data_IF_672223941587
#
_entry.id   IF_672223941587
#
_cell.length_a   1.000
_cell.length_b   1.000
_cell.length_c   1.000
_cell.angle_alpha   90.00
_cell.angle_beta   90.00
_cell.angle_gamma   90.00
#
_symmetry.space_group_name_H-M   'P 1'
#
loop_
_entity.id
_entity.type
_entity.pdbx_description
1 polymer ?
#
# COMPACT_ATOMS: atom_id res chain seq x y z
N UNK A 1 11.73 11.70 11.66
CA UNK A 1 10.28 11.23 12.02
C UNK A 1 9.97 11.43 10.40
N UNK A 2 10.04 11.00 9.39
CA UNK A 2 9.33 11.08 7.98
C UNK A 2 7.73 11.34 8.01
N UNK A 3 7.61 12.57 7.98
CA UNK A 3 5.73 13.05 7.67
C UNK A 3 5.55 12.88 6.47
N UNK A 4 4.30 11.69 7.48
CA UNK A 4 3.40 11.48 5.52
C UNK A 4 2.59 12.93 5.39
N UNK A 5 3.09 13.26 3.72
CA UNK A 5 2.31 14.22 3.33
C UNK A 5 0.96 14.14 3.11
N UNK A 6 0.34 15.64 3.33
CA UNK A 6 -0.98 15.16 2.54
C UNK A 6 -1.59 14.69 1.62
N UNK A 7 -0.50 14.82 0.29
CA UNK A 7 -0.56 14.12 -0.73
C UNK A 7 -0.43 12.85 -1.15
N UNK A 8 0.42 11.98 0.09
CA UNK A 8 0.46 10.78 0.27
C UNK A 8 -1.02 9.93 1.35
N UNK A 9 -1.97 10.47 1.66
CA UNK A 9 -2.92 9.93 2.04
C UNK A 9 -3.86 9.11 1.14
N UNK A 10 -3.98 9.73 -0.34
CA UNK A 10 -4.50 8.70 -1.02
C UNK A 10 -3.97 7.86 -1.18
N UNK A 11 -2.64 7.57 -1.99
CA UNK A 11 -2.14 6.68 -2.03
C UNK A 11 -1.75 5.35 -0.94
N UNK A 12 -1.96 6.08 0.39
CA UNK A 12 -1.84 5.13 1.78
C UNK A 12 -3.02 4.24 1.90
N UNK A 13 -4.30 5.13 1.73
CA UNK A 13 -5.78 4.34 1.81
C UNK A 13 -5.77 3.21 0.79
N UNK A 14 -5.28 3.63 -0.61
CA UNK A 14 -5.24 2.41 -1.58
C UNK A 14 -4.06 1.11 -1.25
N UNK A 15 -3.21 1.45 -0.31
CA UNK A 15 -2.65 0.68 0.44
C UNK A 15 -3.20 -0.56 1.18
N UNK A 16 -3.58 0.75 2.63
CA UNK A 16 -4.38 -0.46 3.32
C UNK A 16 -5.98 -0.59 2.98
N UNK A 17 -6.30 -0.74 1.67
CA UNK A 17 -7.39 -1.33 1.25
C UNK A 17 -6.64 -2.70 0.50
N UNK A 18 -5.66 -2.87 0.41
CA UNK A 18 -4.79 -3.96 -0.57
C UNK A 18 -4.61 -4.94 0.80
N UNK A 19 -4.35 -4.38 1.83
CA UNK A 19 -3.86 -5.27 3.02
C UNK A 19 -5.23 -5.78 3.37
N UNK A 20 -6.30 -4.91 3.37
CA UNK A 20 -7.37 -5.14 4.47
C UNK A 20 -8.15 -6.08 3.46
N UNK A 21 -8.52 -6.16 2.52
CA UNK A 21 -8.59 -7.04 1.68
C UNK A 21 -8.31 -8.72 1.37
N UNK A 22 -7.03 -7.91 1.01
CA UNK A 22 -5.86 -9.79 1.15
C UNK A 22 -5.75 -10.42 2.34
N UNK A 23 -6.42 -9.69 3.78
CA UNK A 23 -6.52 -10.36 5.20
C UNK A 23 -8.04 -11.02 5.00
N UNK A 24 -9.04 -10.25 4.53
CA UNK A 24 -10.09 -10.48 4.38
C UNK A 24 -10.16 -12.28 3.20
N UNK A 25 -9.70 -12.03 2.33
CA UNK A 25 -9.42 -13.49 1.51
C UNK A 25 -8.68 -14.38 2.26
N UNK A 26 -7.98 -13.80 3.00
CA UNK A 26 -7.20 -15.23 3.63
C UNK A 26 -7.73 -15.75 4.65
N UNK A 27 -8.57 -15.05 5.30
CA UNK A 27 -9.52 -15.40 6.50
C UNK A 27 -10.64 -16.68 5.82
N UNK A 28 -10.94 -15.74 4.44
CA UNK A 28 -11.96 -16.63 4.23
C UNK A 28 -11.75 -18.36 3.77
N UNK A 29 -10.60 -18.18 3.26
CA UNK A 29 -10.05 -19.42 2.53
C UNK A 29 -9.23 -20.47 3.86
N UNK A 30 -9.27 -19.78 4.64
CA UNK A 30 -8.49 -20.59 6.22
C UNK A 30 -7.04 -20.46 5.58
N UNK A 31 -6.28 -19.81 5.16
CA UNK A 31 -5.04 -19.80 5.02
C UNK A 31 -4.31 -19.43 6.26
N UNK A 32 -3.42 -20.06 6.94
CA UNK A 32 -2.69 -19.90 7.83
C UNK A 32 -0.88 -18.74 7.43
N UNK A 33 -1.25 -18.43 6.26
CA UNK A 33 -0.16 -17.86 5.20
C UNK A 33 -0.15 -16.38 6.17
N UNK A 34 1.02 -15.74 6.40
CA UNK A 34 1.41 -14.95 7.01
C UNK A 34 0.75 -13.70 5.68
N UNK A 35 -0.77 -13.52 5.84
CA UNK A 35 -0.73 -12.35 4.76
C UNK A 35 -0.19 -11.40 4.30
N UNK A 36 0.82 -10.82 5.62
CA UNK A 36 1.74 -9.37 5.59
C UNK A 36 2.56 -10.43 4.58
N UNK A 37 3.18 -11.25 4.48
CA UNK A 37 4.40 -11.62 3.20
C UNK A 37 3.87 -11.63 2.10
N UNK A 38 2.47 -11.97 1.78
CA UNK A 38 2.15 -11.78 0.42
C UNK A 38 1.71 -10.19 -0.08
N UNK A 39 0.74 -9.57 0.66
CA UNK A 39 0.15 -8.28 0.87
C UNK A 39 0.51 -7.45 0.96
N UNK A 40 1.99 -7.08 1.92
CA UNK A 40 2.73 -6.34 1.89
C UNK A 40 3.24 -5.62 0.59
N UNK A 41 4.01 -6.60 -0.15
CA UNK A 41 4.70 -5.71 -1.16
C UNK A 41 3.69 -5.68 -2.60
N UNK A 42 1.83 -6.54 -2.69
CA UNK A 42 1.29 -5.97 -3.34
C UNK A 42 1.02 -3.95 -2.69
N UNK A 43 0.69 -4.24 -1.37
CA UNK A 43 0.49 -2.62 -0.59
C UNK A 43 1.08 -1.91 -1.14
N UNK A 44 2.43 -1.82 -1.63
CA UNK A 44 3.73 -0.96 -1.54
C UNK A 44 2.67 -0.81 -3.42
N UNK A 45 2.80 -1.38 -3.85
CA UNK A 45 2.36 -1.56 -5.05
C UNK A 45 1.35 -0.49 -5.93
N UNK A 46 0.31 -1.01 -5.00
CA UNK A 46 -1.01 -0.31 -4.78
C UNK A 46 -0.60 1.47 -4.57
N UNK A 47 0.09 1.29 -3.28
CA UNK A 47 0.46 2.75 -3.07
C UNK A 47 1.49 3.66 -4.78
N UNK A 48 2.67 3.00 -5.16
CA UNK A 48 2.95 3.76 -5.65
C UNK A 48 2.43 3.81 -7.61
N UNK A 49 1.77 2.75 -7.54
CA UNK A 49 0.46 2.83 -8.61
C UNK A 49 -0.48 4.18 -8.30
N UNK A 50 -0.99 4.36 -7.29
CA UNK A 50 -1.96 5.19 -7.10
C UNK A 50 -1.05 7.17 -7.09
N UNK A 51 -0.14 6.41 -6.30
CA UNK A 51 1.04 7.86 -6.09
C UNK A 51 1.42 8.05 -7.55
N UNK A 52 1.99 7.43 -8.46
CA UNK A 52 2.05 7.63 -9.91
C UNK A 52 1.24 8.19 -10.81
N UNK A 53 -0.09 7.47 -10.56
CA UNK A 53 -1.18 8.39 -11.32
C UNK A 53 -1.61 9.75 -10.63
N UNK A 54 -1.82 10.14 -9.60
CA UNK A 54 -2.02 11.41 -9.14
C UNK A 54 -0.95 12.32 -9.01
N UNK A 55 0.62 11.98 -8.89
CA UNK A 55 1.76 12.95 -8.81
C UNK A 55 3.01 12.89 -9.92
N UNK A 56 2.77 11.62 -10.94
CA UNK A 56 3.34 11.46 -11.94
C UNK A 56 4.66 10.94 -11.02
N UNK A 57 4.85 10.53 -10.15
CA UNK A 57 5.70 9.81 -9.32
C UNK A 57 5.50 8.53 -8.56
N UNK A 58 6.07 7.17 -8.43
CA UNK A 58 5.77 6.67 -7.36
C UNK A 58 6.02 6.73 -5.91
N UNK A 59 7.20 7.48 -5.98
CA UNK A 59 7.47 7.52 -4.86
C UNK A 59 7.37 8.87 -3.83
N UNK A 60 7.61 8.59 -2.71
CA UNK A 60 7.10 10.01 -2.07
C UNK A 60 8.42 10.53 -1.81
N UNK A 61 8.45 12.03 -1.63
CA UNK A 61 9.21 13.06 -2.12
C UNK A 61 10.47 12.45 -1.27
N UNK A 62 10.16 12.38 -0.15
CA UNK A 62 10.96 11.89 1.26
C UNK A 62 12.45 10.90 0.60
N UNK A 63 11.40 9.86 -0.29
CA UNK A 63 12.23 8.92 -1.09
C UNK A 63 12.98 8.93 -2.56
N UNK A 64 12.65 10.57 -2.76
CA UNK A 64 13.19 10.80 -4.12
C UNK A 64 14.74 11.41 -4.12
N UNK A 65 15.24 11.57 -2.66
CA UNK A 65 16.48 12.30 -2.71
C UNK A 65 17.54 11.27 -2.24
#
# INVERSE_FOLDING_TARGET
>A
MVGIYREDWLPLIAAIVVVVIGNVITYLNGWTVQAAILFAPLAAVAFGAARYLLHGSPFPDALQK
#
